data_IF_248087885918
#
_entry.id   IF_248087885918
#
_cell.length_a   1.000
_cell.length_b   1.000
_cell.length_c   1.000
_cell.angle_alpha   90.00
_cell.angle_beta   90.00
_cell.angle_gamma   90.00
#
_symmetry.space_group_name_H-M   'P 1'
#
loop_
_entity.id
_entity.type
_entity.pdbx_description
1 polymer ?
#
# COMPACT_ATOMS: atom_id res chain seq x y z
N UNK A 1 4.88 16.96 5.90
CA UNK A 1 5.26 15.28 6.17
C UNK A 1 5.03 15.04 6.88
N UNK A 2 5.63 15.99 8.17
CA UNK A 2 6.39 15.65 9.27
C UNK A 2 5.58 15.12 10.24
N UNK A 3 3.87 15.25 9.85
CA UNK A 3 2.56 14.93 10.67
C UNK A 3 2.35 13.16 10.42
N UNK A 4 2.30 13.01 9.55
CA UNK A 4 2.18 11.71 8.45
C UNK A 4 3.00 10.63 8.50
N UNK A 5 4.43 10.97 8.94
CA UNK A 5 5.11 10.39 9.10
C UNK A 5 5.40 9.70 10.89
N UNK A 6 5.20 11.07 11.40
CA UNK A 6 4.42 10.98 12.76
C UNK A 6 3.60 10.24 13.20
N UNK A 7 2.60 10.03 12.55
CA UNK A 7 1.48 9.01 13.62
C UNK A 7 1.96 8.21 12.65
N UNK A 8 2.64 7.96 11.27
CA UNK A 8 2.54 6.29 10.80
C UNK A 8 3.94 5.93 11.75
N UNK A 9 4.94 5.97 12.38
CA UNK A 9 5.76 5.76 13.37
C UNK A 9 5.28 5.21 14.54
N UNK A 10 4.39 6.91 15.10
CA UNK A 10 3.70 6.07 16.46
C UNK A 10 2.58 5.31 16.58
N UNK A 11 2.17 4.34 15.25
CA UNK A 11 1.14 3.57 14.80
C UNK A 11 1.93 2.00 14.67
N UNK A 12 3.36 2.37 14.55
CA UNK A 12 4.06 1.26 14.07
C UNK A 12 3.80 0.89 12.91
N UNK A 13 3.19 1.49 11.51
CA UNK A 13 3.00 0.96 10.62
C UNK A 13 4.19 1.21 9.80
N UNK A 14 5.12 2.30 9.87
CA UNK A 14 6.43 2.52 9.70
C UNK A 14 7.21 2.82 9.92
N UNK A 15 8.54 2.57 10.12
CA UNK A 15 9.82 2.93 10.92
C UNK A 15 11.05 3.44 9.73
N UNK A 16 11.50 4.30 10.45
CA UNK A 16 13.39 4.69 9.92
C UNK A 16 14.06 4.23 10.00
N UNK A 17 15.38 4.03 9.79
CA UNK A 17 16.40 3.25 10.01
C UNK A 17 16.58 3.54 11.33
N UNK A 18 16.46 4.63 11.48
CA UNK A 18 16.56 4.93 13.31
C UNK A 18 15.96 5.86 13.38
N UNK A 19 16.45 6.45 15.19
CA UNK A 19 15.67 7.82 15.58
C UNK A 19 15.36 8.60 15.09
N UNK A 20 16.36 8.98 14.34
CA UNK A 20 16.86 10.21 13.27
C UNK A 20 16.70 10.29 11.92
N UNK A 21 16.58 9.19 11.29
CA UNK A 21 16.32 9.06 9.76
C UNK A 21 15.97 7.95 9.37
N UNK A 22 14.45 8.67 8.81
CA UNK A 22 13.46 8.35 8.03
C UNK A 22 13.58 7.23 6.54
N UNK A 23 14.54 8.27 5.63
CA UNK A 23 14.84 8.13 4.53
C UNK A 23 13.55 8.30 4.06
N UNK A 24 12.58 9.24 3.51
CA UNK A 24 11.97 9.40 2.46
C UNK A 24 12.11 9.62 1.50
N UNK A 25 13.39 9.77 0.66
CA UNK A 25 13.45 9.82 -1.03
C UNK A 25 13.79 8.19 -1.11
N UNK A 26 13.67 7.10 -0.08
CA UNK A 26 14.22 5.78 -0.70
C UNK A 26 13.37 5.07 -1.02
N UNK A 27 13.33 4.09 -2.28
CA UNK A 27 12.18 3.41 -2.12
C UNK A 27 11.69 1.90 -1.65
N UNK A 28 10.40 1.79 -1.49
CA UNK A 28 10.38 1.18 -0.54
C UNK A 28 9.79 -0.78 -1.43
N UNK A 29 10.10 -1.89 -1.22
CA UNK A 29 10.70 -3.04 -1.69
C UNK A 29 8.87 -3.35 -1.38
N UNK A 30 8.11 -4.31 -2.20
CA UNK A 30 7.16 -4.96 -2.45
C UNK A 30 6.80 -5.76 -1.03
N UNK A 31 7.29 -6.28 -0.06
CA UNK A 31 7.20 -6.64 1.32
C UNK A 31 7.06 -5.77 1.99
N UNK A 32 7.80 -4.41 1.98
CA UNK A 32 7.68 -3.55 3.08
C UNK A 32 6.61 -2.73 2.43
N UNK A 33 5.61 -3.11 1.44
CA UNK A 33 4.66 -2.49 0.97
C UNK A 33 3.53 -2.59 1.42
N UNK A 34 3.32 -4.46 1.42
CA UNK A 34 2.82 -5.47 1.70
C UNK A 34 2.23 -5.42 3.70
N UNK A 35 3.64 -5.32 4.12
CA UNK A 35 3.59 -4.54 5.37
C UNK A 35 2.74 -3.61 6.01
N UNK A 36 3.45 -2.52 5.08
CA UNK A 36 2.48 -1.10 5.26
C UNK A 36 0.76 -1.53 5.07
N UNK A 37 0.22 -2.27 4.37
CA UNK A 37 -1.18 -1.92 4.08
C UNK A 37 -1.71 -3.21 4.82
N UNK A 38 -1.26 -3.83 5.29
CA UNK A 38 -1.61 -4.63 6.80
C UNK A 38 -1.76 -4.00 7.39
N UNK A 39 -0.64 -3.80 8.01
CA UNK A 39 -0.75 -2.58 9.18
C UNK A 39 -2.25 -1.53 8.93
N UNK A 40 -2.19 -1.17 8.68
CA UNK A 40 -3.27 0.36 8.25
C UNK A 40 -4.36 -0.32 8.12
N UNK A 41 -4.79 -1.48 7.14
CA UNK A 41 -5.80 -2.23 6.75
C UNK A 41 -6.05 -2.73 8.48
N UNK A 42 -5.46 -2.78 9.16
CA UNK A 42 -5.25 -3.51 10.77
C UNK A 42 -5.97 -4.45 11.02
N UNK A 43 -4.96 -5.48 9.57
CA UNK A 43 -5.16 -7.04 9.60
C UNK A 43 -5.04 -7.33 10.59
N UNK A 44 -4.80 -8.79 11.26
CA UNK A 44 -4.10 -9.56 12.09
C UNK A 44 -3.07 -10.17 12.15
N UNK A 45 -2.04 -10.14 11.68
CA UNK A 45 -0.73 -10.74 11.73
C UNK A 45 -0.07 -11.24 12.58
N UNK A 46 0.22 -12.87 12.01
CA UNK A 46 0.71 -13.49 13.32
C UNK A 46 1.77 -14.58 12.41
N UNK A 47 3.03 -15.02 12.59
CA UNK A 47 4.02 -15.81 12.31
C UNK A 47 3.16 -17.23 12.06
N UNK A 48 3.25 -17.81 10.90
CA UNK A 48 2.26 -18.89 10.51
C UNK A 48 3.09 -20.19 11.28
N UNK A 49 2.09 -21.20 11.82
CA UNK A 49 2.19 -22.75 12.72
C UNK A 49 3.02 -23.44 11.10
N UNK A 50 1.91 -23.21 10.06
CA UNK A 50 3.14 -24.00 9.11
C UNK A 50 3.72 -23.08 7.75
N UNK A 51 4.84 -23.33 7.49
CA UNK A 51 5.38 -23.01 6.24
C UNK A 51 4.58 -23.38 4.61
N UNK A 52 3.25 -22.64 4.24
CA UNK A 52 2.76 -22.93 3.24
C UNK A 52 2.41 -21.86 2.52
N UNK A 53 3.28 -21.27 1.39
CA UNK A 53 3.11 -19.68 0.81
C UNK A 53 2.32 -19.61 -0.08
N UNK A 54 1.51 -18.90 -0.62
CA UNK A 54 0.80 -18.46 -1.42
C UNK A 54 1.82 -17.95 -2.97
N UNK A 55 2.85 -17.57 -2.68
CA UNK A 55 3.83 -16.96 -3.27
C UNK A 55 4.98 -17.96 -3.29
N UNK A 56 5.68 -18.68 -4.03
CA UNK A 56 6.71 -19.36 -4.04
C UNK A 56 8.39 -18.82 -3.44
N UNK A 57 8.14 -17.43 -3.84
CA UNK A 57 9.73 -16.51 -3.50
C UNK A 57 9.27 -15.75 -2.18
N UNK A 58 8.70 -16.03 -1.65
CA UNK A 58 8.55 -15.35 -0.22
C UNK A 58 8.76 -16.34 1.13
N UNK A 59 9.97 -16.35 1.45
CA UNK A 59 10.17 -16.90 2.34
C UNK A 59 9.81 -16.65 3.91
N UNK A 60 9.89 -17.83 4.81
CA UNK A 60 9.65 -17.65 6.13
C UNK A 60 11.26 -17.25 6.27
N UNK A 61 11.14 -16.18 7.28
CA UNK A 61 12.62 -15.62 7.93
C UNK A 61 12.15 -15.89 9.73
N UNK A 62 13.80 -16.19 10.24
CA UNK A 62 13.85 -17.12 11.52
C UNK A 62 14.57 -15.55 12.20
N UNK A 63 14.26 -15.67 13.43
CA UNK A 63 15.53 -14.80 14.54
C UNK A 63 16.70 -15.97 14.67
N UNK A 64 17.43 -14.93 15.06
CA UNK A 64 18.71 -15.76 15.61
C UNK A 64 18.54 -17.20 16.83
N UNK A 65 17.43 -17.53 17.19
CA UNK A 65 17.38 -18.33 17.70
C UNK A 65 16.36 -19.46 17.60
N UNK A 66 16.30 -19.29 16.30
CA UNK A 66 15.04 -20.45 15.33
C UNK A 66 13.56 -19.89 15.15
N UNK A 67 13.25 -19.00 15.88
CA UNK A 67 11.28 -18.55 16.18
C UNK A 67 11.21 -17.70 14.62
N UNK A 68 10.33 -18.52 14.36
CA UNK A 68 9.73 -17.92 12.91
C UNK A 68 9.00 -16.27 13.09
N UNK A 69 9.54 -15.22 12.15
CA UNK A 69 9.60 -14.30 12.54
C UNK A 69 8.10 -13.73 11.33
N UNK A 70 7.24 -12.87 11.74
CA UNK A 70 6.36 -12.36 10.81
C UNK A 70 6.74 -11.57 9.53
N UNK A 71 7.45 -11.11 9.60
CA UNK A 71 8.55 -10.34 8.11
C UNK A 71 9.00 -11.27 7.45
N UNK A 72 8.91 -11.57 6.14
CA UNK A 72 7.98 -10.79 5.43
C UNK A 72 6.83 -11.76 5.16
N UNK A 73 6.93 -12.87 5.44
CA UNK A 73 5.47 -13.64 5.01
C UNK A 73 5.03 -13.66 5.66
N UNK A 74 4.27 -13.36 6.98
CA UNK A 74 3.37 -13.17 7.62
C UNK A 74 2.43 -12.02 6.98
N UNK A 75 3.04 -10.98 6.71
CA UNK A 75 2.37 -9.56 6.07
C UNK A 75 1.72 -9.98 4.74
N UNK A 76 2.94 -10.36 3.96
CA UNK A 76 2.65 -10.56 2.42
C UNK A 76 1.15 -12.01 2.35
N UNK A 77 1.07 -12.95 3.23
CA UNK A 77 0.40 -13.91 3.50
C UNK A 77 -1.19 -13.24 4.07
N UNK A 78 -1.19 -12.47 4.97
CA UNK A 78 -2.35 -11.65 5.34
C UNK A 78 -2.62 -10.57 4.15
N UNK A 79 -2.47 -9.96 3.60
CA UNK A 79 -2.17 -8.91 2.89
C UNK A 79 -3.01 -9.65 1.28
N UNK A 80 -2.39 -10.72 1.15
CA UNK A 80 -2.89 -11.31 -0.18
C UNK A 80 -4.48 -12.59 0.51
N UNK A 81 -4.70 -13.24 1.61
CA UNK A 81 -5.74 -13.72 1.87
C UNK A 81 -6.88 -12.38 1.67
N UNK A 82 -6.74 -10.83 2.09
CA UNK A 82 -7.71 -10.06 1.78
C UNK A 82 -7.57 -9.32 0.67
N UNK A 83 -7.24 -9.62 -0.19
CA UNK A 83 -7.00 -9.58 -1.90
C UNK A 83 -6.22 -7.80 -1.72
N UNK A 84 -5.64 -7.57 -1.21
CA UNK A 84 -5.15 -6.36 -0.92
C UNK A 84 -3.82 -6.73 -1.63
N UNK A 85 -3.02 -7.20 -1.76
CA UNK A 85 -1.55 -7.76 -2.91
C UNK A 85 -2.03 -8.67 -4.03
N UNK A 86 -1.71 -8.75 -4.79
CA UNK A 86 -1.23 -9.56 -5.70
C UNK A 86 0.23 -9.91 -6.91
N UNK A 87 0.12 -11.06 -6.82
CA UNK A 87 1.29 -11.67 -7.23
C UNK A 87 0.99 -11.94 -8.64
N UNK A 88 2.79 -12.34 -9.52
CA UNK A 88 2.65 -12.03 -11.11
C UNK A 88 2.38 -14.00 -11.07
N UNK A 89 1.61 -14.36 -12.45
CA UNK A 89 2.17 -15.51 -13.05
C UNK A 89 3.25 -15.65 -13.07
N UNK A 90 3.85 -17.18 -12.39
CA UNK A 90 5.13 -17.72 -12.16
C UNK A 90 5.62 -18.39 -13.28
N UNK A 91 4.51 -18.60 -14.42
CA UNK A 91 5.00 -19.87 -15.01
C UNK A 91 4.06 -21.21 -14.55
N UNK A 92 4.62 -22.42 -14.76
CA UNK A 92 4.17 -23.60 -14.49
C UNK A 92 3.91 -23.79 -12.76
N UNK A 93 5.36 -22.95 -12.58
CA UNK A 93 5.82 -23.73 -11.32
C UNK A 93 4.90 -22.84 -10.13
N UNK A 94 3.75 -21.72 -10.50
CA UNK A 94 3.17 -21.07 -9.85
C UNK A 94 3.24 -19.99 -9.37
N UNK A 95 2.84 -18.98 -8.54
CA UNK A 95 2.65 -17.72 -8.67
C UNK A 95 4.24 -16.65 -7.77
N UNK A 96 4.45 -15.93 -8.16
CA UNK A 96 5.47 -15.40 -7.46
C UNK A 96 5.26 -14.12 -6.93
N UNK A 97 6.06 -13.18 -6.19
CA UNK A 97 5.61 -12.09 -5.35
C UNK A 97 6.85 -11.07 -5.69
N UNK A 98 7.94 -11.17 -5.80
CA UNK A 98 9.41 -10.66 -6.13
C UNK A 98 8.98 -9.32 -4.96
N UNK A 99 9.19 -10.07 -3.65
CA UNK A 99 9.13 -9.19 -2.52
C UNK A 99 10.23 -8.45 -2.24
N UNK A 100 12.07 -8.11 -2.55
CA UNK A 100 12.26 -7.45 -2.72
C UNK A 100 12.83 -6.62 -4.18
N UNK A 101 11.90 -6.55 -5.00
CA UNK A 101 11.61 -5.53 -5.95
C UNK A 101 10.71 -4.34 -5.58
N UNK A 102 11.39 -3.12 -5.92
CA UNK A 102 10.75 -1.92 -5.51
C UNK A 102 9.39 -1.93 -6.35
N UNK A 103 8.41 -1.09 -5.25
CA UNK A 103 6.91 -1.05 -5.56
C UNK A 103 6.54 -0.17 -6.43
N UNK A 104 6.54 0.14 -7.33
CA UNK A 104 5.77 1.06 -8.60
C UNK A 104 4.80 2.10 -8.09
N UNK A 105 4.67 3.35 -8.15
CA UNK A 105 3.44 4.16 -8.39
C UNK A 105 2.14 3.48 -8.68
N UNK A 106 1.89 2.90 -9.81
CA UNK A 106 1.09 2.17 -10.01
C UNK A 106 0.56 1.29 -8.77
N UNK A 107 1.54 0.10 -8.56
CA UNK A 107 1.41 -1.32 -7.95
C UNK A 107 0.72 -0.14 -6.48
N UNK A 108 1.49 0.82 -5.74
CA UNK A 108 1.11 1.38 -4.80
C UNK A 108 -0.97 1.80 -4.89
N UNK A 109 -0.89 2.28 -5.97
CA UNK A 109 -2.27 2.89 -6.24
C UNK A 109 -2.94 1.85 -6.84
N UNK A 110 -3.01 0.63 -6.98
CA UNK A 110 -3.95 -0.48 -7.05
C UNK A 110 -3.79 -0.89 -5.72
N UNK A 111 -2.76 -1.04 -4.83
CA UNK A 111 -2.86 -1.71 -3.64
C UNK A 111 -4.40 -1.05 -2.33
N UNK A 112 -3.84 0.48 -2.65
CA UNK A 112 -4.53 1.45 -1.74
C UNK A 112 -5.94 1.53 -2.35
N UNK A 113 -6.55 1.31 -3.51
CA UNK A 113 -7.74 1.19 -3.70
C UNK A 113 -7.87 -0.03 -3.99
N UNK A 114 -7.68 -1.31 -3.45
CA UNK A 114 -8.02 -2.22 -3.08
C UNK A 114 -8.42 -2.15 -1.62
N UNK A 115 -7.50 -1.60 -0.64
CA UNK A 115 -8.12 -1.11 0.74
C UNK A 115 -9.13 -0.12 0.74
N UNK A 116 -9.99 0.79 -0.35
CA UNK A 116 -10.54 1.35 -0.63
C UNK A 116 -11.96 0.50 -0.44
N UNK A 117 -11.81 -0.52 -1.80
CA UNK A 117 -12.82 -1.44 -2.00
C UNK A 117 -13.10 -2.30 -1.13
N UNK A 118 -12.48 -2.54 0.18
CA UNK A 118 -12.57 -3.71 1.23
C UNK A 118 -13.24 -2.84 2.18
N UNK A 119 -13.18 -1.68 2.46
CA UNK A 119 -13.76 -0.68 3.44
C UNK A 119 -15.73 -0.34 2.49
N UNK A 120 -15.91 -0.96 1.75
CA UNK A 120 -17.07 -0.45 0.43
C UNK A 120 -16.71 0.93 0.04
N UNK A 121 -16.04 1.81 -0.52
CA UNK A 121 -15.62 2.94 -0.62
C UNK A 121 -15.93 2.94 -2.01
N UNK A 122 -16.23 2.08 -2.89
CA UNK A 122 -16.76 2.24 -4.34
C UNK A 122 -18.26 2.04 -4.37
N UNK A 123 -19.14 2.21 -3.08
CA UNK A 123 -20.55 2.18 -2.77
C UNK A 123 -20.98 3.70 -3.70
N UNK A 124 -21.96 3.69 -4.50
CA UNK A 124 -22.56 4.57 -4.80
C UNK A 124 -23.50 5.62 -3.35
N UNK A 125 -22.83 4.88 -2.18
CA UNK A 125 -23.70 5.30 -1.16
C UNK A 125 -22.30 5.87 0.08
N UNK A 126 -21.11 5.56 -0.41
CA UNK A 126 -20.02 6.11 0.46
C UNK A 126 -19.97 7.18 0.55
N UNK A 127 -19.63 7.82 1.63
CA UNK A 127 -19.17 8.77 1.99
C UNK A 127 -18.60 9.64 1.35
N UNK A 128 -19.31 10.42 0.77
CA UNK A 128 -17.95 11.60 -0.18
C UNK A 128 -17.66 12.26 1.32
N UNK A 129 -16.10 12.05 1.63
CA UNK A 129 -15.37 12.38 3.11
C UNK A 129 -15.05 14.15 3.14
N UNK A 130 -16.46 14.61 4.08
CA UNK A 130 -16.67 15.77 4.51
C UNK A 130 -15.47 16.33 5.04
N UNK A 131 -14.88 17.20 4.29
CA UNK A 131 -13.67 17.77 4.70
C UNK A 131 -12.28 17.13 4.25
N UNK A 132 -12.23 16.19 3.00
CA UNK A 132 -11.62 15.72 2.78
C UNK A 132 -10.97 17.21 1.55
N UNK A 133 -9.52 17.66 1.52
CA UNK A 133 -9.19 18.63 0.85
C UNK A 133 -9.73 18.52 -0.74
N UNK A 134 -10.75 19.62 -1.21
CA UNK A 134 -11.39 19.79 -2.24
C UNK A 134 -10.28 19.19 -3.09
N UNK A 135 -9.96 17.98 -4.02
CA UNK A 135 -9.32 17.91 -4.75
C UNK A 135 -9.11 18.70 -5.56
N UNK A 136 -7.48 18.85 -6.11
CA UNK A 136 -7.44 20.02 -6.90
C UNK A 136 -7.57 18.78 -8.07
N UNK A 137 -8.88 18.52 -8.29
CA UNK A 137 -9.21 18.51 -9.83
C UNK A 137 -9.42 19.54 -11.16
N UNK A 138 -8.06 19.98 -10.99
CA UNK A 138 -7.41 20.05 -12.41
C UNK A 138 -7.94 18.90 -13.00
N UNK A 139 -9.01 19.20 -13.72
CA UNK A 139 -9.91 17.90 -15.10
C UNK A 139 -8.42 17.30 -15.53
N UNK A 140 -7.16 17.59 -15.52
CA UNK A 140 -6.34 16.96 -16.82
C UNK A 140 -6.15 15.61 -16.38
N UNK A 141 -7.12 14.99 -17.55
CA UNK A 141 -6.79 13.30 -17.54
C UNK A 141 -5.26 12.94 -17.29
N UNK A 142 -4.86 12.30 -16.35
CA UNK A 142 -3.71 11.43 -16.50
C UNK A 142 -3.66 10.42 -17.74
N UNK A 143 -2.58 11.05 -18.87
CA UNK A 143 -2.26 10.50 -19.58
C UNK A 143 -1.38 9.38 -19.96
N UNK A 144 -0.52 8.88 -19.13
CA UNK A 144 0.06 7.97 -18.89
C UNK A 144 0.13 6.74 -17.86
N UNK A 145 -1.14 6.51 -17.44
CA UNK A 145 -2.05 5.50 -16.70
C UNK A 145 -2.10 3.85 -17.54
N UNK A 146 -1.75 3.06 -17.21
CA UNK A 146 -1.83 1.93 -18.50
C UNK A 146 -3.20 1.13 -18.10
N UNK A 147 -3.75 0.98 -19.11
CA UNK A 147 -5.03 0.69 -19.18
C UNK A 147 -5.63 -0.39 -18.02
N UNK A 148 -5.09 -1.83 -17.44
CA UNK A 148 -4.94 -2.02 -16.33
C UNK A 148 -5.72 -1.55 -15.19
N UNK A 149 -4.84 -0.61 -14.72
CA UNK A 149 -4.99 0.50 -13.80
C UNK A 149 -5.70 1.80 -13.75
N UNK A 150 -6.24 1.97 -14.93
CA UNK A 150 -7.04 3.41 -14.98
C UNK A 150 -8.01 3.44 -13.62
N UNK A 151 -8.99 2.52 -13.61
CA UNK A 151 -10.01 2.91 -12.86
C UNK A 151 -9.28 2.60 -10.96
N UNK A 152 -8.22 2.16 -10.71
CA UNK A 152 -7.93 2.07 -9.35
C UNK A 152 -6.93 3.45 -9.44
N UNK A 153 -6.07 3.83 -10.59
CA UNK A 153 -5.78 5.10 -10.27
C UNK A 153 -6.66 6.39 -9.99
N UNK A 154 -8.13 6.05 -10.86
CA UNK A 154 -8.75 7.43 -10.84
C UNK A 154 -9.41 7.14 -9.85
N UNK A 155 -9.72 6.04 -8.90
CA UNK A 155 -10.09 5.80 -8.11
C UNK A 155 -9.33 6.72 -6.40
N UNK A 156 -8.37 6.16 -6.41
CA UNK A 156 -7.27 6.69 -5.36
C UNK A 156 -7.00 8.19 -5.77
N UNK A 157 -7.27 8.73 -7.19
CA UNK A 157 -7.38 9.81 -7.55
C UNK A 157 -8.30 11.11 -6.61
N UNK A 158 -9.97 10.90 -7.29
CA UNK A 158 -10.56 11.14 -6.68
C UNK A 158 -10.94 11.18 -5.08
N UNK A 159 -10.54 10.39 -4.37
CA UNK A 159 -10.65 10.39 -3.20
C UNK A 159 -9.31 11.45 -2.49
N UNK A 160 -8.79 12.03 -3.61
CA UNK A 160 -7.13 12.52 -3.07
C UNK A 160 -6.55 11.51 -2.24
N UNK A 161 -6.33 10.77 -2.25
CA UNK A 161 -5.53 9.75 -1.80
C UNK A 161 -3.85 9.87 -2.54
N UNK A 162 -4.09 9.66 -3.45
CA UNK A 162 -3.14 9.57 -4.50
C UNK A 162 -2.99 10.62 -5.90
N UNK A 163 -2.22 11.17 -6.01
CA UNK A 163 -2.22 12.57 -6.92
C UNK A 163 -1.36 12.64 -8.43
N UNK A 164 -1.66 12.67 -9.45
CA UNK A 164 -0.81 13.20 -10.13
C UNK A 164 0.25 13.84 -10.45
N UNK A 165 1.18 14.41 -11.17
CA UNK A 165 1.79 15.53 -11.42
C UNK A 165 1.58 16.78 -12.45
N UNK A 166 2.01 17.87 -12.83
CA UNK A 166 1.62 18.69 -13.30
C UNK A 166 1.91 18.05 -15.09
N UNK A 167 1.23 18.60 -15.62
CA UNK A 167 1.17 18.18 -16.75
C UNK A 167 0.05 16.80 -17.12
N UNK A 168 -0.31 16.17 -15.92
CA UNK A 168 -1.18 14.99 -16.46
C UNK A 168 -0.81 13.80 -16.04
N UNK A 169 0.72 13.68 -15.71
CA UNK A 169 1.22 12.73 -15.68
C UNK A 169 1.23 11.90 -14.40
N UNK A 170 0.85 10.51 -14.56
CA UNK A 170 1.11 9.77 -12.99
C UNK A 170 2.24 9.22 -12.65
N UNK A 171 2.89 9.17 -13.56
CA UNK A 171 4.47 8.58 -13.89
C UNK A 171 4.49 7.04 -13.32
N UNK A 172 3.46 6.03 -13.37
CA UNK A 172 3.12 4.69 -13.17
C UNK A 172 4.22 3.85 -12.70
N UNK A 173 5.28 3.87 -13.57
CA UNK A 173 6.13 2.95 -13.31
C UNK A 173 7.73 3.53 -12.34
N UNK A 174 7.98 4.63 -12.35
CA UNK A 174 8.34 4.99 -11.19
C UNK A 174 8.46 4.37 -9.62
N UNK A 175 9.37 4.69 -9.19
CA UNK A 175 9.96 3.56 -7.77
C UNK A 175 8.60 4.99 -6.76
N UNK A 176 7.98 4.15 -5.93
CA UNK A 176 7.57 4.51 -4.74
C UNK A 176 8.10 4.85 -3.66
N UNK A 177 9.15 6.21 -3.25
CA UNK A 177 9.80 6.46 -2.40
C UNK A 177 8.85 6.36 -0.96
N UNK A 178 9.52 5.97 0.29
CA UNK A 178 8.97 5.80 1.19
C UNK A 178 7.80 7.07 2.18
N UNK A 179 8.57 8.21 1.84
CA UNK A 179 7.85 9.46 2.31
C UNK A 179 6.73 9.48 1.62
N UNK A 180 6.76 9.12 0.30
CA UNK A 180 5.20 9.71 -0.52
C UNK A 180 4.30 7.71 0.16
N UNK A 181 4.72 7.19 0.23
CA UNK A 181 4.04 5.93 0.67
C UNK A 181 3.13 6.17 2.22
N UNK A 182 3.61 6.95 3.24
CA UNK A 182 3.76 7.53 4.75
C UNK A 182 2.59 8.49 4.31
N UNK A 183 2.60 9.59 3.20
CA UNK A 183 1.40 10.60 2.93
C UNK A 183 0.51 9.45 2.40
N UNK A 184 0.58 8.98 1.20
CA UNK A 184 -0.88 8.03 0.96
C UNK A 184 -1.40 7.33 1.95
N UNK A 185 -0.77 6.60 2.74
CA UNK A 185 -1.12 5.72 4.14
C UNK A 185 -2.14 6.90 4.77
N UNK A 186 -1.37 8.08 5.36
CA UNK A 186 -2.09 8.80 6.20
C UNK A 186 -3.72 9.01 5.33
N UNK A 187 -3.83 9.88 4.59
CA UNK A 187 -4.67 10.04 3.55
C UNK A 187 -6.03 9.32 3.61
N UNK A 188 -5.45 7.76 3.50
CA UNK A 188 -5.93 6.48 3.62
C UNK A 188 -6.70 7.04 5.13
N UNK A 189 -6.27 6.80 6.24
CA UNK A 189 -6.53 6.19 6.95
C UNK A 189 -7.62 7.99 7.78
N UNK A 190 -7.34 8.85 7.45
CA UNK A 190 -8.19 10.21 7.23
C UNK A 190 -9.55 9.64 6.69
N UNK A 191 -9.39 9.50 5.46
CA UNK A 191 -10.65 9.43 4.60
C UNK A 191 -11.30 8.05 5.29
N UNK A 192 -11.39 6.51 5.64
CA UNK A 192 -11.35 6.07 6.57
C UNK A 192 -12.67 6.35 7.84
N UNK A 193 -11.64 7.01 8.58
CA UNK A 193 -12.36 7.77 9.63
C UNK A 193 -13.38 9.02 9.69
N UNK A 194 -13.16 9.64 8.43
CA UNK A 194 -13.94 10.45 8.29
C UNK A 194 -15.60 9.84 7.77
N UNK A 195 -15.16 8.97 6.89
CA UNK A 195 -15.96 7.69 6.17
C UNK A 195 -16.90 7.07 7.57
N UNK A 196 -16.54 6.96 9.02
CA UNK A 196 -17.01 6.19 9.73
C UNK A 196 -17.15 4.65 9.35
N UNK A 197 -15.53 3.94 8.48
CA UNK A 197 -15.29 3.20 8.42
C UNK A 197 -14.23 2.67 9.13
N UNK A 198 -13.87 3.22 10.18
CA UNK A 198 -12.83 3.04 10.94
C UNK A 198 -12.92 3.95 12.42
#
# INVERSE_FOLDING_TARGET
>A
MDRAVSRLVGAGIVNGYDANYFGPADPLTRAQAAKIVSLAAGLEVRPPEEYRPTFRDVSLARDVYGNALSYPLAFVEAAAAAGLVVGRTGGEEGPLFDPEAPVTRVQLAQMVARMVRNLGGDSPYAPEAAGAPTPLLVDVPLVDVPAHATEDVALVARLGLMMGYAGGRFDPYAEAQRGHVALVINRYLDWAATAGLR
#
